data_IF_819664365344
#
_entry.id   IF_819664365344
#
_cell.length_a   1.000
_cell.length_b   1.000
_cell.length_c   1.000
_cell.angle_alpha   90.00
_cell.angle_beta   90.00
_cell.angle_gamma   90.00
#
_symmetry.space_group_name_H-M   'P 1'
#
loop_
_entity.id
_entity.type
_entity.pdbx_description
1 polymer ?
#
# COMPACT_ATOMS: atom_id res chain seq x y z
N UNK A 1 -15.97 -13.92 6.01
CA UNK A 1 -15.56 -13.11 4.94
C UNK A 1 -15.96 -13.64 4.13
N UNK A 2 -16.94 -12.56 2.96
CA UNK A 2 -17.54 -13.13 1.77
C UNK A 2 -17.21 -12.52 0.45
N UNK A 3 -15.95 -11.58 0.59
CA UNK A 3 -15.46 -11.01 -0.82
C UNK A 3 -16.00 -9.87 -1.01
N UNK A 4 -17.06 -8.82 -0.73
CA UNK A 4 -17.25 -7.91 -0.69
C UNK A 4 -16.60 -6.57 -0.30
N UNK A 5 -16.04 -5.73 -0.59
CA UNK A 5 -15.49 -4.47 -0.22
C UNK A 5 -16.70 -3.41 -0.30
N UNK A 6 -16.59 -2.78 1.04
CA UNK A 6 -18.18 -1.58 0.82
C UNK A 6 -17.29 -0.02 1.04
N UNK A 7 -17.05 0.56 0.53
CA UNK A 7 -16.50 1.93 0.59
C UNK A 7 -17.30 3.02 0.81
N UNK A 8 -17.58 3.63 2.14
CA UNK A 8 -18.63 4.54 1.84
C UNK A 8 -18.28 6.05 2.63
N UNK A 9 -18.50 7.14 1.74
CA UNK A 9 -18.28 8.14 2.34
C UNK A 9 -19.18 8.60 3.99
N UNK A 10 -18.27 8.80 4.79
CA UNK A 10 -18.64 9.58 6.34
C UNK A 10 -19.60 10.51 6.01
N UNK A 11 -19.38 11.67 4.89
CA UNK A 11 -19.99 12.96 5.14
C UNK A 11 -21.48 12.65 3.64
N UNK A 12 -21.08 12.21 2.75
CA UNK A 12 -22.05 11.78 1.86
C UNK A 12 -22.86 10.17 1.73
N UNK A 13 -23.65 9.89 2.43
CA UNK A 13 -24.71 8.82 2.83
C UNK A 13 -24.73 7.85 1.52
N UNK A 14 -24.87 8.91 0.32
CA UNK A 14 -25.14 8.20 -0.99
C UNK A 14 -23.85 7.74 -1.84
N UNK A 15 -22.67 8.35 -1.12
CA UNK A 15 -22.01 7.93 -1.82
C UNK A 15 -21.09 6.62 -1.17
N UNK A 16 -21.59 5.41 -2.20
CA UNK A 16 -21.39 4.46 -1.76
C UNK A 16 -20.66 3.62 -2.81
N UNK A 17 -20.02 2.58 -2.73
CA UNK A 17 -18.95 1.89 -3.62
C UNK A 17 -18.97 0.59 -3.16
N UNK A 18 -19.77 -0.37 -3.70
CA UNK A 18 -20.32 -1.81 -3.58
C UNK A 18 -19.38 -2.65 -4.19
N UNK A 19 -18.12 -3.65 -3.99
CA UNK A 19 -17.58 -4.38 -5.17
C UNK A 19 -17.61 -5.74 -4.79
N UNK A 20 -18.31 -6.97 -5.27
CA UNK A 20 -17.95 -7.98 -5.01
C UNK A 20 -16.61 -8.81 -5.68
N UNK A 21 -15.54 -9.29 -5.31
CA UNK A 21 -14.46 -10.10 -5.78
C UNK A 21 -14.53 -11.28 -6.11
N UNK A 22 -15.93 -11.90 -5.79
CA UNK A 22 -16.39 -13.44 -5.52
C UNK A 22 -15.15 -14.60 -4.62
N UNK A 23 -14.43 -13.92 -3.82
CA UNK A 23 -13.03 -14.37 -3.09
C UNK A 23 -13.10 -13.68 -1.91
N UNK A 24 -12.87 -14.44 -0.81
CA UNK A 24 -12.86 -14.21 0.22
C UNK A 24 -11.44 -12.93 0.56
N UNK A 25 -11.80 -11.69 1.17
CA UNK A 25 -10.61 -10.89 1.27
C UNK A 25 -10.28 -10.87 3.06
N UNK A 26 -9.11 -10.55 2.95
CA UNK A 26 -8.46 -10.03 4.58
C UNK A 26 -8.14 -8.73 4.70
N UNK A 27 -7.60 -8.10 3.64
CA UNK A 27 -7.14 -7.24 3.69
C UNK A 27 -7.55 -5.78 2.74
N UNK A 28 -7.70 -4.33 3.08
CA UNK A 28 -8.13 -3.67 2.06
C UNK A 28 -7.53 -2.10 2.77
N UNK A 29 -6.95 -1.21 1.46
CA UNK A 29 -6.21 -0.03 2.09
C UNK A 29 -6.37 0.65 0.82
N UNK A 30 -7.54 2.16 1.44
CA UNK A 30 -7.60 3.23 0.41
C UNK A 30 -6.32 4.05 0.24
N UNK A 31 -6.22 4.13 -0.91
CA UNK A 31 -5.08 5.16 -1.15
C UNK A 31 -5.57 6.48 -0.40
N UNK A 32 -3.98 7.27 -0.30
CA UNK A 32 -3.96 8.34 0.29
C UNK A 32 -4.64 9.74 0.11
N UNK A 33 -5.02 9.21 -1.59
CA UNK A 33 -5.68 10.50 -2.36
C UNK A 33 -7.19 9.81 -2.63
N UNK A 34 -7.26 8.87 -2.13
CA UNK A 34 -8.60 8.39 -2.33
C UNK A 34 -9.78 8.99 -2.58
N UNK A 35 -9.86 10.03 -2.27
CA UNK A 35 -11.11 11.33 -2.42
C UNK A 35 -10.81 11.98 -4.04
N UNK A 36 -9.87 11.70 -4.46
CA UNK A 36 -9.53 12.00 -6.07
C UNK A 36 -9.42 11.00 -7.11
N UNK A 37 -9.01 10.13 -6.16
CA UNK A 37 -7.95 8.96 -7.55
C UNK A 37 -9.31 8.04 -7.37
N UNK A 38 -10.14 7.42 -6.10
CA UNK A 38 -10.64 6.48 -6.38
C UNK A 38 -10.42 5.46 -5.92
N UNK A 39 -9.23 5.09 -5.47
CA UNK A 39 -8.34 4.11 -5.80
C UNK A 39 -8.36 3.52 -4.67
N UNK A 40 -7.96 1.77 -4.52
CA UNK A 40 -7.85 1.05 -3.19
C UNK A 40 -7.12 -0.24 -3.42
N UNK A 41 -6.71 -0.89 -2.96
CA UNK A 41 -5.94 -2.13 -3.06
C UNK A 41 -6.55 -2.97 -2.02
N UNK A 42 -6.78 -4.73 -2.29
CA UNK A 42 -7.34 -5.62 -1.26
C UNK A 42 -6.20 -6.85 -1.82
N UNK A 43 -6.85 -7.65 -0.57
CA UNK A 43 -6.23 -9.13 -0.88
C UNK A 43 -6.35 -9.73 0.04
N UNK A 44 -6.07 -11.53 0.09
CA UNK A 44 -7.41 -12.26 0.79
C UNK A 44 -6.68 -13.90 -0.01
N UNK A 45 -7.70 -14.84 0.56
CA UNK A 45 -7.18 -15.95 0.47
C UNK A 45 -6.61 -16.26 -1.23
N UNK A 46 -7.23 -15.40 -1.93
CA UNK A 46 -6.56 -16.24 -3.28
C UNK A 46 -5.15 -15.64 -3.62
N UNK A 47 -4.45 -15.35 -2.62
CA UNK A 47 -2.67 -14.44 -2.92
C UNK A 47 -2.48 -13.37 -4.06
N UNK A 48 -3.97 -12.61 -4.44
CA UNK A 48 -4.06 -11.93 -5.17
C UNK A 48 -3.85 -10.37 -4.65
N UNK A 49 -3.24 -9.69 -4.76
CA UNK A 49 -2.98 -8.04 -4.75
C UNK A 49 -3.87 -7.53 -5.81
N UNK A 50 -5.06 -6.80 -5.44
CA UNK A 50 -5.55 -6.41 -6.56
C UNK A 50 -5.60 -4.64 -6.43
N UNK A 51 -5.49 -4.26 -7.42
CA UNK A 51 -5.60 -2.48 -7.42
C UNK A 51 -7.11 -2.26 -8.12
N UNK A 52 -7.76 -1.53 -7.45
CA UNK A 52 -9.22 -1.41 -7.79
C UNK A 52 -9.09 0.15 -8.08
N UNK A 53 -9.27 0.67 -9.10
CA UNK A 53 -9.65 2.57 -9.16
C UNK A 53 -11.18 2.39 -9.54
N UNK A 54 -11.98 3.69 -8.98
CA UNK A 54 -13.31 3.55 -8.57
C UNK A 54 -13.56 4.05 -9.70
N UNK A 55 -15.01 4.18 -10.27
CA UNK A 55 -15.91 5.17 -10.88
C UNK A 55 -16.02 6.39 -10.19
N UNK A 56 -15.70 7.34 -11.12
CA UNK A 56 -16.06 8.94 -10.14
C UNK A 56 -17.16 9.15 -9.86
N UNK A 57 -17.27 10.10 -9.06
CA UNK A 57 -18.72 10.15 -7.79
C UNK A 57 -19.84 10.69 -8.47
N UNK A 58 -20.85 10.09 -8.17
CA UNK A 58 -22.39 9.77 -8.20
C UNK A 58 -23.59 8.73 -8.89
N UNK A 59 -22.80 7.48 -8.83
CA UNK A 59 -23.23 6.56 -8.90
C UNK A 59 -22.81 5.02 -7.92
N UNK A 60 -23.77 4.95 -7.08
CA UNK A 60 -23.87 3.55 -6.52
C UNK A 60 -23.53 1.98 -7.84
N UNK A 61 -21.94 1.70 -7.86
CA UNK A 61 -22.10 0.81 -8.64
C UNK A 61 -21.85 -0.57 -8.38
N UNK A 62 -22.79 -1.74 -8.08
CA UNK A 62 -22.79 -2.82 -7.45
C UNK A 62 -22.60 -3.51 -8.89
N UNK A 63 -20.74 -4.04 -7.88
CA UNK A 63 -20.30 -5.13 -9.37
C UNK A 63 -19.58 -6.05 -9.07
N UNK A 64 -20.27 -7.35 -9.61
CA UNK A 64 -19.36 -8.62 -9.75
C UNK A 64 -18.29 -8.84 -10.61
N UNK A 65 -16.94 -9.06 -9.73
CA UNK A 65 -15.84 -9.43 -11.16
C UNK A 65 -15.91 -11.20 -10.71
N UNK A 66 -16.78 -11.72 -11.72
CA UNK A 66 -16.54 -13.39 -11.71
C UNK A 66 -14.60 -13.29 -12.27
N UNK A 67 -14.89 -14.87 -11.63
CA UNK A 67 -13.54 -15.65 -12.41
C UNK A 67 -12.65 -15.62 -13.66
N UNK A 68 -13.23 -14.57 -14.54
CA UNK A 68 -13.73 -14.83 -16.06
C UNK A 68 -12.63 -13.54 -15.98
N UNK A 69 -12.04 -12.75 -15.25
CA UNK A 69 -11.67 -11.40 -15.79
C UNK A 69 -9.86 -11.60 -15.81
N UNK A 70 -9.53 -13.08 -15.59
CA UNK A 70 -7.94 -13.44 -15.95
C UNK A 70 -7.98 -13.08 -17.52
N UNK A 71 -9.02 -13.42 -18.62
CA UNK A 71 -9.15 -13.52 -19.92
C UNK A 71 -8.99 -12.54 -20.82
N UNK A 72 -9.75 -11.65 -19.80
CA UNK A 72 -10.52 -10.58 -20.36
C UNK A 72 -9.23 -9.04 -20.22
N UNK A 73 -7.99 -9.20 -20.45
CA UNK A 73 -6.73 -8.51 -20.16
C UNK A 73 -6.87 -7.22 -21.05
N UNK A 74 -7.20 -7.30 -22.25
CA UNK A 74 -7.20 -6.55 -23.33
C UNK A 74 -8.73 -6.29 -23.93
N UNK A 75 -9.37 -6.97 -24.16
CA UNK A 75 -11.51 -6.45 -24.38
C UNK A 75 -11.66 -6.01 -23.82
N UNK A 76 -11.68 -5.94 -22.21
CA UNK A 76 -11.83 -5.59 -21.39
C UNK A 76 -12.26 -4.32 -20.87
N UNK A 77 -11.56 -3.39 -21.80
CA UNK A 77 -11.34 -2.12 -22.00
C UNK A 77 -12.32 -0.82 -22.84
N UNK A 78 -13.39 -1.61 -23.28
CA UNK A 78 -14.74 -1.10 -24.16
C UNK A 78 -15.54 -0.99 -23.71
N UNK A 79 -16.13 -1.85 -22.60
CA UNK A 79 -17.27 -2.02 -22.22
C UNK A 79 -16.95 -1.47 -20.82
N UNK A 80 -17.97 -0.21 -20.70
CA UNK A 80 -17.78 0.29 -19.77
C UNK A 80 -17.39 1.54 -18.83
N UNK A 81 -17.32 2.18 -19.75
CA UNK A 81 -17.77 3.71 -19.25
C UNK A 81 -18.79 3.80 -17.58
N UNK A 82 -18.10 3.81 -16.60
CA UNK A 82 -18.64 4.49 -14.98
C UNK A 82 -18.42 2.29 -14.35
N UNK A 83 -17.96 1.93 -14.61
CA UNK A 83 -17.37 1.04 -13.83
C UNK A 83 -15.86 0.71 -13.65
N UNK A 84 -15.84 1.09 -12.19
CA UNK A 84 -14.48 1.07 -11.67
C UNK A 84 -13.49 0.04 -12.78
N UNK A 85 -11.76 -0.21 -12.83
CA UNK A 85 -11.51 -0.60 -13.17
C UNK A 85 -10.05 -1.56 -12.54
N UNK A 86 -10.10 -3.20 -11.80
CA UNK A 86 -9.54 -3.61 -11.78
C UNK A 86 -8.03 -4.13 -12.29
N UNK A 87 -7.07 -4.49 -11.78
CA UNK A 87 -5.88 -4.73 -12.32
C UNK A 87 -5.23 -5.58 -11.12
N UNK A 88 -4.94 -6.68 -11.34
CA UNK A 88 -3.66 -7.43 -10.23
C UNK A 88 -2.65 -7.46 -11.10
N UNK A 89 -2.15 -6.49 -9.49
CA UNK A 89 -0.66 -6.19 -9.59
C UNK A 89 0.50 -7.34 -9.09
N UNK A 90 -0.06 -8.51 -8.54
CA UNK A 90 0.82 -9.37 -7.75
C UNK A 90 -0.38 -10.82 -7.50
N UNK A 91 0.28 -11.76 -7.98
CA UNK A 91 -0.50 -13.42 -7.49
C UNK A 91 1.10 -14.19 -7.21
N UNK A 92 0.01 -15.12 -6.69
CA UNK A 92 0.66 -16.14 -6.01
C UNK A 92 0.96 -16.12 -4.36
N UNK A 93 2.25 -16.77 -3.81
CA UNK A 93 2.85 -16.30 -2.56
C UNK A 93 1.88 -16.72 -1.40
N UNK A 94 0.56 -16.94 -1.68
CA UNK A 94 -0.36 -17.25 -0.32
C UNK A 94 -1.05 -16.55 0.03
N UNK A 95 -2.15 -16.39 1.13
CA UNK A 95 -2.77 -15.35 1.63
C UNK A 95 -2.01 -14.23 1.99
N UNK A 96 -3.08 -12.95 1.22
CA UNK A 96 -2.57 -11.60 2.27
C UNK A 96 -3.53 -11.16 2.95
N UNK A 97 -2.61 -11.53 4.38
CA UNK A 97 -3.07 -10.53 5.79
C UNK A 97 -3.43 -9.32 5.89
N UNK A 98 -2.30 -8.33 4.90
CA UNK A 98 -2.35 -7.02 5.32
C UNK A 98 -1.74 -5.96 4.39
N UNK A 99 -2.72 -4.95 4.28
CA UNK A 99 -1.98 -4.09 3.02
C UNK A 99 -1.71 -2.25 3.95
N UNK A 100 -0.65 -1.84 3.73
CA UNK A 100 -0.68 -0.39 3.78
C UNK A 100 0.14 0.41 3.01
N UNK A 101 -0.68 1.70 2.85
CA UNK A 101 -0.35 3.00 1.63
C UNK A 101 0.94 3.52 3.03
N UNK A 102 2.42 3.94 2.36
CA UNK A 102 3.12 4.70 3.20
C UNK A 102 2.01 6.09 3.31
N UNK A 103 2.57 7.04 4.15
CA UNK A 103 2.12 7.99 4.26
C UNK A 103 2.09 9.31 3.39
N UNK A 104 3.44 9.10 2.91
CA UNK A 104 3.25 10.27 1.04
C UNK A 104 2.85 9.29 0.37
N UNK A 105 1.82 8.38 0.27
CA UNK A 105 1.49 7.23 -0.57
C UNK A 105 2.10 7.00 -1.80
N UNK A 106 3.35 6.83 -1.65
CA UNK A 106 4.65 6.70 -2.43
C UNK A 106 4.66 5.26 -3.06
N UNK A 107 4.79 4.65 -1.64
CA UNK A 107 4.65 2.79 -1.46
C UNK A 107 3.60 2.25 -1.02
N UNK A 108 3.36 1.03 -1.02
CA UNK A 108 2.41 -0.01 -0.28
C UNK A 108 3.37 -1.30 0.00
N UNK A 109 2.73 -1.32 1.30
CA UNK A 109 3.39 -2.96 1.89
C UNK A 109 2.33 -3.58 1.49
N UNK A 110 2.65 -4.97 1.61
CA UNK A 110 1.94 -6.19 1.93
C UNK A 110 2.42 -7.35 2.12
N UNK A 111 1.57 -7.99 3.39
CA UNK A 111 2.23 -9.11 4.01
C UNK A 111 1.68 -10.31 3.49
N UNK A 112 2.10 -11.24 2.83
CA UNK A 112 1.68 -12.61 2.95
C UNK A 112 2.37 -14.17 3.61
N UNK A 113 1.81 -15.04 3.30
CA UNK A 113 2.38 -15.85 3.87
C UNK A 113 4.23 -16.61 3.64
N UNK A 114 4.72 -15.28 2.69
CA UNK A 114 6.37 -15.79 2.66
C UNK A 114 6.71 -14.69 2.79
N UNK A 115 6.22 -13.19 3.18
CA UNK A 115 6.74 -12.49 3.89
C UNK A 115 6.41 -11.16 3.37
N UNK A 116 7.34 -9.83 3.85
CA UNK A 116 7.13 -8.82 3.23
C UNK A 116 7.32 -7.98 1.73
N UNK A 117 6.47 -7.33 1.04
CA UNK A 117 6.95 -6.87 0.30
C UNK A 117 6.44 -5.54 -0.14
N UNK A 118 7.19 -4.77 -1.18
CA UNK A 118 7.12 -3.77 -0.65
C UNK A 118 7.16 -3.01 -2.75
N UNK A 119 6.05 -1.77 -2.92
CA UNK A 119 6.20 -1.43 -4.35
C UNK A 119 5.76 -0.25 -4.25
N UNK A 120 6.42 0.48 -5.23
CA UNK A 120 6.36 1.72 -5.64
C UNK A 120 5.10 1.79 -6.01
N UNK A 121 4.27 2.94 -5.46
CA UNK A 121 2.77 3.04 -6.38
C UNK A 121 3.60 4.06 -7.67
N UNK A 122 2.01 4.70 -8.43
CA UNK A 122 1.85 5.49 -9.11
C UNK A 122 2.05 7.33 -8.59
N UNK A 123 1.32 6.86 -7.35
CA UNK A 123 1.52 8.28 -6.81
C UNK A 123 2.48 9.37 -6.49
N UNK A 124 2.79 10.31 -7.19
CA UNK A 124 3.84 11.59 -7.04
C UNK A 124 5.10 11.00 -7.62
N UNK A 125 4.61 10.00 -8.95
CA UNK A 125 5.94 9.74 -10.29
C UNK A 125 5.77 10.99 -11.16
N UNK A 126 7.20 11.33 -11.36
CA UNK A 126 7.40 12.11 -12.59
C UNK A 126 6.59 11.10 -13.87
N UNK A 127 6.26 12.14 -14.99
CA UNK A 127 6.37 11.25 -16.49
C UNK A 127 7.64 10.91 -16.60
N UNK A 128 8.58 11.13 -16.44
CA UNK A 128 9.85 10.49 -17.14
C UNK A 128 10.11 8.87 -16.00
N UNK A 129 9.55 8.52 -15.19
CA UNK A 129 9.18 7.30 -14.29
C UNK A 129 8.01 6.92 -13.87
N UNK A 130 7.26 7.06 -14.98
CA UNK A 130 6.04 6.76 -15.08
C UNK A 130 5.95 4.60 -15.57
N UNK A 131 7.09 4.44 -15.98
CA UNK A 131 7.45 2.70 -15.79
C UNK A 131 7.60 2.25 -14.63
N UNK A 132 8.12 2.92 -13.58
CA UNK A 132 8.06 2.63 -12.30
C UNK A 132 6.87 2.49 -11.23
N UNK A 133 5.81 2.80 -12.08
CA UNK A 133 4.86 2.61 -11.43
C UNK A 133 4.01 1.37 -11.00
N UNK A 134 3.90 0.79 -9.80
CA UNK A 134 3.61 -0.74 -9.35
C UNK A 134 5.19 -1.33 -9.95
N UNK A 135 5.76 -1.05 -9.69
CA UNK A 135 6.97 -1.84 -9.43
C UNK A 135 7.49 -2.83 -8.16
N UNK A 136 7.66 -4.06 -7.91
CA UNK A 136 8.04 -3.94 -6.67
C UNK A 136 9.54 -3.89 -6.42
N UNK A 137 9.88 -3.17 -5.41
CA UNK A 137 11.07 -2.96 -4.97
C UNK A 137 11.52 -3.72 -3.48
N UNK A 138 11.40 -4.50 -3.14
CA UNK A 138 11.20 -5.01 -1.93
C UNK A 138 10.79 -6.60 -1.32
N UNK A 139 11.19 -7.55 -1.07
CA UNK A 139 11.36 -8.95 -0.68
C UNK A 139 11.96 -8.93 0.90
N UNK A 140 11.18 -9.02 1.62
CA UNK A 140 11.60 -9.70 3.02
C UNK A 140 11.17 -10.56 3.41
N UNK A 141 11.55 -11.78 3.57
CA UNK A 141 11.41 -13.17 4.09
C UNK A 141 10.63 -13.13 5.45
N UNK A 142 9.56 -13.67 5.63
CA UNK A 142 8.88 -14.30 7.05
C UNK A 142 10.33 -14.86 8.09
N UNK A 143 10.31 -14.49 8.95
CA UNK A 143 10.76 -15.26 10.47
C UNK A 143 10.57 -16.61 9.81
N UNK A 144 11.95 -17.50 9.71
CA UNK A 144 12.07 -18.99 9.88
C UNK A 144 12.09 -19.45 10.85
N UNK A 145 11.62 -19.75 12.37
CA UNK A 145 11.85 -20.58 13.07
C UNK A 145 10.93 -21.74 13.51
N UNK A 146 11.08 -22.82 13.93
CA UNK A 146 10.88 -24.10 13.86
C UNK A 146 9.44 -23.81 14.51
N UNK A 147 9.20 -22.45 16.09
CA UNK A 147 7.94 -22.11 16.24
C UNK A 147 7.10 -21.29 15.58
N UNK A 148 7.62 -20.56 14.31
CA UNK A 148 7.03 -20.05 13.33
C UNK A 148 6.53 -21.22 12.39
N UNK A 149 6.36 -22.02 12.17
CA UNK A 149 6.05 -22.89 11.51
C UNK A 149 4.80 -23.75 11.77
N UNK A 150 5.18 -23.93 13.36
CA UNK A 150 4.07 -24.23 14.07
C UNK A 150 2.96 -23.62 14.28
N UNK A 151 2.99 -22.44 14.55
CA UNK A 151 2.08 -20.98 14.65
C UNK A 151 1.55 -20.36 13.42
N UNK A 152 2.03 -20.89 12.30
CA UNK A 152 2.08 -19.86 11.01
C UNK A 152 0.11 -19.43 10.52
N UNK A 153 -0.17 -19.87 10.93
CA UNK A 153 -1.77 -20.28 11.11
C UNK A 153 -2.35 -18.65 12.43
N UNK A 154 -2.00 -18.30 12.68
CA UNK A 154 -2.08 -17.45 14.13
C UNK A 154 -0.96 -16.25 14.51
N UNK A 155 0.08 -16.32 13.91
CA UNK A 155 1.03 -15.48 13.88
C UNK A 155 1.39 -15.19 12.31
N UNK A 156 0.41 -13.56 12.84
CA UNK A 156 0.58 -12.98 11.11
C UNK A 156 1.33 -11.98 11.31
N UNK A 157 2.00 -11.36 10.53
CA UNK A 157 2.66 -10.12 10.41
C UNK A 157 1.81 -8.97 10.46
N UNK A 158 1.82 -8.06 10.79
CA UNK A 158 1.28 -6.24 11.02
C UNK A 158 2.60 -5.35 10.58
N UNK A 159 2.31 -4.87 10.04
CA UNK A 159 3.26 -3.40 9.23
C UNK A 159 2.43 -2.40 9.68
N UNK A 160 3.63 -1.42 10.08
CA UNK A 160 2.57 0.23 10.57
C UNK A 160 3.72 1.43 9.87
N UNK A 161 3.43 2.36 8.94
CA UNK A 161 4.96 3.44 8.62
C UNK A 161 4.80 4.43 9.84
N UNK A 162 6.13 4.58 9.74
CA UNK A 162 6.52 5.48 10.48
C UNK A 162 6.66 7.13 10.30
N UNK A 163 6.10 8.16 11.17
CA UNK A 163 6.67 9.16 10.68
C UNK A 163 7.44 9.59 11.21
N UNK A 164 8.50 10.27 10.15
CA UNK A 164 9.55 10.70 10.51
C UNK A 164 9.72 11.76 11.73
N UNK A 165 8.83 12.83 12.00
CA UNK A 165 8.59 13.67 12.94
C UNK A 165 8.53 12.97 14.11
N UNK A 166 8.20 11.64 14.25
CA UNK A 166 7.56 11.00 15.80
C UNK A 166 8.97 10.62 16.12
N UNK A 167 10.05 10.34 14.93
CA UNK A 167 11.24 9.24 15.49
C UNK A 167 12.77 10.64 15.72
N UNK A 168 12.51 11.40 14.95
CA UNK A 168 13.38 13.02 15.61
C UNK A 168 12.92 13.47 16.79
N UNK A 169 11.38 13.22 17.05
CA UNK A 169 11.30 14.43 18.62
C UNK A 169 11.65 13.21 20.09
N UNK A 170 12.36 11.94 19.67
CA UNK A 170 12.43 11.07 20.68
C UNK A 170 14.11 11.29 20.95
N UNK A 171 15.25 12.13 20.25
CA UNK A 171 15.85 12.67 20.43
C UNK A 171 16.39 13.38 20.82
N UNK A 172 15.54 14.36 21.08
CA UNK A 172 15.04 15.68 21.45
C UNK A 172 14.54 15.89 22.66
N UNK A 173 14.34 15.05 23.51
CA UNK A 173 13.07 15.20 24.60
C UNK A 173 13.00 16.04 25.71
N UNK A 174 12.67 17.34 25.17
CA UNK A 174 12.49 18.32 26.48
C UNK A 174 10.86 18.97 25.69
N UNK A 175 10.33 19.02 25.33
CA UNK A 175 9.16 19.55 25.14
C UNK A 175 7.76 18.90 24.38
N UNK A 176 7.77 17.49 25.52
CA UNK A 176 6.31 16.78 24.61
C UNK A 176 4.97 17.89 25.36
N UNK A 177 5.13 18.89 25.46
CA UNK A 177 3.52 19.48 26.19
C UNK A 177 2.75 20.29 24.94
N UNK A 178 3.73 20.44 23.84
CA UNK A 178 3.28 21.19 22.44
C UNK A 178 2.58 20.71 21.03
N UNK A 179 2.13 19.53 21.15
CA UNK A 179 1.53 18.60 20.26
C UNK A 179 0.46 19.15 20.36
N UNK A 180 0.20 20.85 20.06
CA UNK A 180 -1.02 21.18 20.06
C UNK A 180 -1.66 21.19 18.26
N UNK A 181 -2.73 20.49 18.16
CA UNK A 181 -3.64 20.48 17.06
C UNK A 181 -3.11 21.48 15.95
N UNK A 182 -2.08 20.89 14.85
CA UNK A 182 -1.50 21.66 13.69
C UNK A 182 -2.60 22.15 12.96
N UNK A 183 -2.46 23.69 12.77
CA UNK A 183 -4.04 23.82 12.01
C UNK A 183 -3.71 23.42 10.84
N UNK A 184 -5.31 23.17 10.30
CA UNK A 184 -5.26 22.53 8.67
C UNK A 184 -4.20 22.91 7.87
N UNK A 185 -4.12 24.43 7.78
CA UNK A 185 -2.65 24.79 6.63
C UNK A 185 -1.82 24.30 7.17
N UNK A 186 -1.09 24.21 8.71
CA UNK A 186 0.32 23.58 8.33
C UNK A 186 0.76 21.65 8.58
N UNK A 187 -1.05 20.96 8.67
CA UNK A 187 -1.06 20.20 8.05
C UNK A 187 -1.34 19.93 6.50
N UNK A 188 -1.41 20.82 5.98
CA UNK A 188 -1.37 20.73 4.23
C UNK A 188 -0.16 21.13 3.80
N UNK A 189 0.29 21.60 4.38
CA UNK A 189 2.00 22.57 4.14
C UNK A 189 2.75 20.98 4.10
N UNK A 190 2.39 20.25 5.33
CA UNK A 190 3.30 19.09 5.61
C UNK A 190 2.88 17.89 4.72
N UNK A 191 1.49 17.70 4.55
CA UNK A 191 1.67 16.90 3.50
C UNK A 191 1.76 16.89 2.26
N UNK A 192 2.21 18.30 1.76
CA UNK A 192 2.71 19.09 0.35
C UNK A 192 4.14 18.73 1.08
N UNK A 193 4.94 19.02 1.81
CA UNK A 193 6.34 18.64 1.77
C UNK A 193 6.12 16.64 1.79
N UNK A 194 5.91 16.04 2.36
CA UNK A 194 5.71 14.83 2.40
C UNK A 194 5.68 14.44 0.57
N UNK A 195 4.86 14.73 0.55
CA UNK A 195 4.84 14.58 -1.12
C UNK A 195 6.18 15.10 -2.42
N UNK A 196 6.65 15.93 -2.05
CA UNK A 196 7.90 16.39 -3.15
C UNK A 196 9.04 15.95 -2.47
N UNK A 197 9.28 15.28 -1.08
CA UNK A 197 10.47 14.75 -0.67
C UNK A 197 10.90 13.46 -1.06
N UNK A 198 12.35 13.50 -1.49
CA UNK A 198 13.10 12.19 -1.82
C UNK A 198 13.74 11.26 -0.47
N UNK A 199 12.81 11.63 0.50
CA UNK A 199 13.26 11.21 2.12
C UNK A 199 13.02 9.44 2.15
N UNK A 200 13.55 8.96 2.51
CA UNK A 200 13.71 7.81 3.06
C UNK A 200 12.51 7.49 4.17
N UNK A 201 11.13 5.96 3.55
CA UNK A 201 10.55 6.52 4.54
C UNK A 201 11.10 4.80 4.86
N UNK A 202 10.17 5.05 6.62
CA UNK A 202 10.47 3.94 7.72
C UNK A 202 9.32 3.07 8.12
N UNK A 203 8.99 1.77 7.92
CA UNK A 203 8.56 0.75 8.26
C UNK A 203 8.43 -0.07 9.15
N UNK A 204 7.45 -0.09 10.64
CA UNK A 204 8.14 -1.12 11.27
C UNK A 204 7.04 -2.77 11.12
N UNK A 205 7.46 -3.49 11.36
CA UNK A 205 7.05 -4.86 11.13
C UNK A 205 7.74 -6.04 12.08
N UNK A 206 5.83 -6.26 12.51
CA UNK A 206 6.13 -7.10 13.91
C UNK A 206 5.75 -8.52 13.47
N UNK A 207 6.51 -9.25 13.42
CA UNK A 207 5.96 -10.55 13.21
C UNK A 207 6.40 -11.87 13.93
N UNK A 208 5.57 -12.69 14.94
CA UNK A 208 5.76 -13.57 15.73
C UNK A 208 6.75 -12.74 16.79
N UNK A 209 7.67 -13.60 17.45
CA UNK A 209 8.83 -12.74 18.34
C UNK A 209 9.58 -11.71 17.95
N UNK A 210 9.46 -11.36 16.76
CA UNK A 210 10.63 -10.46 15.62
C UNK A 210 9.94 -8.93 15.06
N UNK A 211 10.80 -8.10 15.48
CA UNK A 211 10.96 -6.32 14.87
C UNK A 211 11.44 -6.00 14.28
N UNK A 212 11.11 -5.78 12.97
CA UNK A 212 11.96 -5.01 11.82
C UNK A 212 11.55 -3.89 11.77
N UNK A 213 12.51 -2.92 11.76
CA UNK A 213 12.91 -1.57 11.03
C UNK A 213 13.39 -1.63 9.82
N UNK A 214 12.88 -1.60 9.13
CA UNK A 214 12.81 -1.29 7.18
C UNK A 214 13.09 0.28 6.46
N UNK A 215 13.77 0.41 5.77
CA UNK A 215 14.02 1.67 5.07
C UNK A 215 13.42 1.26 4.10
N UNK A 216 12.80 2.12 3.28
CA UNK A 216 12.12 2.36 2.36
C UNK A 216 13.02 3.78 1.21
N UNK A 217 13.58 2.97 0.18
CA UNK A 217 14.51 4.26 -0.21
C UNK A 217 14.12 4.71 -1.28
N UNK A 218 13.90 5.88 -1.86
CA UNK A 218 12.95 6.41 -3.16
C UNK A 218 14.40 6.13 -4.52
N UNK A 219 13.66 5.75 -5.29
CA UNK A 219 14.07 5.72 -6.67
C UNK A 219 15.08 6.89 -7.03
N UNK A 220 15.85 6.63 -7.81
CA UNK A 220 16.76 7.70 -8.59
C UNK A 220 17.80 6.99 -9.57
N UNK A 221 18.19 7.69 -10.36
CA UNK A 221 19.95 7.67 -11.18
C UNK A 221 20.86 7.14 -9.87
N UNK A 222 21.53 5.79 -10.08
CA UNK A 222 22.47 5.84 -9.06
C UNK A 222 23.88 6.33 -9.34
N UNK A 223 24.76 6.41 -8.29
CA UNK A 223 25.78 7.38 -8.03
C UNK A 223 27.03 6.59 -7.59
N UNK A 224 28.41 6.56 -8.35
CA UNK A 224 29.50 5.96 -7.89
C UNK A 224 29.52 4.42 -8.90
N UNK A 225 29.54 3.41 -8.61
CA UNK A 225 29.74 2.24 -9.59
C UNK A 225 28.83 1.78 -9.97
N UNK A 226 27.32 2.16 -9.91
CA UNK A 226 26.76 1.93 -10.36
C UNK A 226 25.83 3.74 -11.06
N UNK A 227 26.72 4.38 -11.57
CA UNK A 227 26.72 5.67 -11.97
C UNK A 227 25.36 5.21 -13.48
N UNK A 228 24.05 6.12 -13.32
CA UNK A 228 23.34 5.69 -14.92
C UNK A 228 22.45 4.48 -14.60
N UNK A 229 22.43 3.82 -13.72
CA UNK A 229 21.31 3.36 -13.75
C UNK A 229 20.12 3.11 -13.27
N UNK A 230 19.32 3.38 -12.98
CA UNK A 230 17.65 3.82 -12.95
C UNK A 230 17.13 2.84 -11.90
N UNK A 231 16.89 3.64 -10.85
CA UNK A 231 16.29 2.12 -9.80
C UNK A 231 15.09 2.76 -9.39
N UNK A 232 13.71 1.73 -9.27
CA UNK A 232 12.25 2.35 -8.71
C UNK A 232 12.45 2.71 -7.69
N UNK A 233 13.60 2.11 -6.64
CA UNK A 233 13.40 2.48 -5.02
C UNK A 233 14.28 0.74 -4.54
N UNK A 234 14.09 1.04 -3.27
CA UNK A 234 14.41 -0.31 -2.61
C UNK A 234 14.10 -0.61 -1.10
N UNK A 235 13.73 -1.56 -0.56
CA UNK A 235 13.86 -1.78 1.14
C UNK A 235 14.52 -2.37 1.56
N UNK A 236 15.16 -1.96 2.68
CA UNK A 236 16.38 -2.79 3.53
C UNK A 236 15.90 -3.19 4.88
N UNK A 237 16.20 -4.42 5.92
CA UNK A 237 16.03 -4.31 7.01
C UNK A 237 17.32 -3.04 7.39
N UNK A 238 16.85 -2.29 8.62
CA UNK A 238 17.80 -1.80 9.43
C UNK A 238 17.93 -2.01 10.98
N UNK A 239 17.29 -2.55 11.45
CA UNK A 239 17.62 -3.19 12.75
C UNK A 239 16.49 -4.40 12.75
N UNK A 240 16.58 -5.18 13.35
CA UNK A 240 16.33 -6.61 14.33
C UNK A 240 16.35 -6.89 15.89
#
# INVERSE_FOLDING_TARGET
MDGNVCVQSLVDVKDVQLRNFSRPLQAVALSPEFKSDRTYLSGGLAGQLVLTVGAPTGRSTSMTTGATAQAAGWLGSMVGAGSGKDTVLHSGEGTINAIKWSLSGRYVVWLNEHGIKVMRTKLHLESADAEDAWKRIGHIDRPQTDEWETMASVWKGRAEWIDEQAVESDETSTNYHEAAALSPAAEMLRQQQLKTSKTIERLVVGWGGTIWIIHVHPGGVGTGKNAGEKSAGRAEIVKM
#
